data_IF_965543937323
#
_entry.id   IF_965543937323
#
_cell.length_a   1.000
_cell.length_b   1.000
_cell.length_c   1.000
_cell.angle_alpha   90.00
_cell.angle_beta   90.00
_cell.angle_gamma   90.00
#
_symmetry.space_group_name_H-M   'P 1'
#
loop_
_entity.id
_entity.type
_entity.pdbx_description
1 polymer ?
#
# COMPACT_ATOMS: atom_id res chain seq x y z
N UNK A 1 9.35 -10.03 19.34
CA UNK A 1 8.96 -9.09 18.55
C UNK A 1 8.28 -9.29 17.31
N UNK A 2 7.06 -9.01 17.53
CA UNK A 2 6.05 -8.69 16.26
C UNK A 2 6.98 -8.60 14.85
N UNK A 3 7.09 -9.17 13.81
CA UNK A 3 7.84 -8.58 12.45
C UNK A 3 6.79 -8.19 11.75
N UNK A 4 6.21 -7.43 11.92
CA UNK A 4 5.18 -6.92 10.91
C UNK A 4 5.67 -5.69 10.37
N UNK A 5 5.12 -6.56 8.77
CA UNK A 5 6.07 -6.13 7.80
C UNK A 5 4.52 -5.22 6.86
N UNK A 6 5.10 -4.15 6.24
CA UNK A 6 3.38 -3.69 4.76
C UNK A 6 3.95 -4.91 3.45
N UNK A 7 2.54 -5.32 3.19
CA UNK A 7 2.32 -5.62 2.09
C UNK A 7 1.69 -4.84 1.30
N UNK A 8 2.09 -4.97 -0.11
CA UNK A 8 1.10 -4.30 -1.11
C UNK A 8 0.16 -5.43 -2.21
N UNK A 9 -1.06 -5.35 -2.23
CA UNK A 9 -1.31 -6.39 -3.40
C UNK A 9 -1.01 -5.95 -4.79
N UNK A 10 -0.85 -7.10 -5.59
CA UNK A 10 -0.78 -6.63 -7.39
C UNK A 10 -1.98 -7.57 -7.66
N UNK A 11 -2.59 -7.24 -8.76
CA UNK A 11 -3.61 -8.23 -9.54
C UNK A 11 -3.09 -9.07 -10.43
N UNK A 12 -3.39 -10.35 -10.28
CA UNK A 12 -2.19 -11.18 -11.18
C UNK A 12 -3.17 -12.40 -11.71
N UNK A 13 -4.35 -12.13 -12.42
CA UNK A 13 -5.41 -12.86 -12.93
C UNK A 13 -4.55 -14.08 -14.06
N UNK A 14 -3.53 -13.95 -14.75
CA UNK A 14 -3.31 -14.19 -15.09
C UNK A 14 -1.79 -15.05 -15.23
N UNK A 15 -1.43 -15.10 -13.76
CA UNK A 15 0.04 -15.83 -13.05
C UNK A 15 -0.58 -17.13 -13.85
N UNK A 16 0.21 -18.00 -13.97
CA UNK A 16 -0.09 -19.46 -14.38
C UNK A 16 0.48 -19.87 -12.32
N UNK A 17 -0.52 -20.61 -11.77
CA UNK A 17 -0.38 -21.39 -10.20
C UNK A 17 -0.34 -22.45 -10.86
N UNK A 18 1.00 -22.98 -10.09
CA UNK A 18 0.79 -25.03 -10.72
C UNK A 18 2.01 -25.64 -9.60
N UNK A 19 1.05 -26.20 -9.07
CA UNK A 19 1.61 -27.08 -8.28
C UNK A 19 1.64 -26.43 -6.78
N UNK A 20 1.26 -25.45 -6.29
CA UNK A 20 1.36 -24.72 -5.30
C UNK A 20 2.69 -23.68 -5.36
N UNK A 21 3.43 -23.52 -6.68
CA UNK A 21 4.05 -22.61 -6.81
C UNK A 21 3.88 -21.51 -8.37
N UNK A 22 4.03 -20.05 -7.81
CA UNK A 22 3.87 -19.40 -8.60
C UNK A 22 4.81 -19.03 -10.32
N UNK A 23 4.95 -19.45 -11.64
CA UNK A 23 5.54 -19.21 -12.96
C UNK A 23 5.19 -17.95 -13.33
N UNK A 24 6.40 -17.44 -13.06
CA UNK A 24 6.63 -15.78 -13.93
C UNK A 24 7.06 -15.73 -15.30
N UNK A 25 5.81 -14.73 -15.57
CA UNK A 25 5.59 -14.89 -17.24
C UNK A 25 7.08 -15.31 -17.63
N UNK A 26 8.08 -14.41 -17.39
CA UNK A 26 9.71 -14.50 -18.06
C UNK A 26 10.59 -14.78 -16.98
N UNK A 27 10.68 -16.30 -16.78
CA UNK A 27 11.24 -17.64 -16.19
C UNK A 27 13.22 -16.73 -15.45
N UNK A 28 13.76 -15.97 -16.24
CA UNK A 28 15.26 -15.53 -16.28
C UNK A 28 14.92 -13.98 -15.88
N UNK A 29 14.37 -13.47 -15.46
CA UNK A 29 14.55 -11.41 -15.47
C UNK A 29 15.53 -11.50 -14.40
N UNK A 30 14.82 -11.89 -13.34
CA UNK A 30 15.72 -10.66 -11.96
C UNK A 30 15.70 -11.83 -10.88
N UNK A 31 16.71 -13.12 -11.59
CA UNK A 31 17.51 -14.20 -10.19
C UNK A 31 16.80 -14.12 -8.80
N UNK A 32 15.65 -14.10 -8.41
CA UNK A 32 14.79 -15.17 -7.15
C UNK A 32 14.87 -16.56 -7.43
N UNK A 33 15.06 -16.96 -6.03
CA UNK A 33 14.98 -18.23 -5.72
C UNK A 33 14.10 -18.93 -4.96
N UNK A 34 13.02 -19.28 -5.12
CA UNK A 34 11.92 -19.76 -4.32
C UNK A 34 12.84 -20.67 -3.37
N UNK A 35 12.63 -20.31 -1.83
CA UNK A 35 13.07 -20.98 -0.39
C UNK A 35 11.98 -21.75 0.20
N UNK A 36 10.65 -21.35 0.29
CA UNK A 36 9.54 -21.60 0.97
C UNK A 36 8.16 -21.65 0.07
N UNK A 37 7.54 -22.05 -0.04
CA UNK A 37 6.40 -22.51 -0.75
C UNK A 37 5.27 -23.03 0.49
N UNK A 38 4.27 -22.76 1.36
CA UNK A 38 3.22 -23.27 2.25
C UNK A 38 2.07 -22.80 1.58
N UNK A 39 1.48 -23.96 1.80
CA UNK A 39 -0.49 -23.64 1.64
C UNK A 39 -0.96 -23.51 2.88
N UNK A 40 -1.46 -22.33 3.32
CA UNK A 40 -1.53 -22.01 4.83
C UNK A 40 -3.37 -22.67 4.50
N UNK A 41 -3.73 -22.14 3.59
CA UNK A 41 -5.66 -22.12 3.23
C UNK A 41 -5.34 -22.85 1.95
N UNK A 42 -7.09 -23.18 1.63
CA UNK A 42 -7.24 -23.33 0.33
C UNK A 42 -7.24 -22.15 -0.89
N UNK A 43 -7.58 -20.68 -0.22
CA UNK A 43 -7.51 -19.85 -1.05
C UNK A 43 -5.99 -18.72 -0.31
N UNK A 44 -4.67 -19.66 0.34
CA UNK A 44 -3.98 -18.59 0.43
C UNK A 44 -2.64 -19.42 0.48
N UNK A 45 -1.54 -18.88 -0.35
CA UNK A 45 -0.12 -19.57 -0.15
C UNK A 45 0.70 -18.91 0.54
N UNK A 46 1.69 -18.83 1.06
CA UNK A 46 3.15 -18.02 1.29
C UNK A 46 4.00 -18.63 0.81
N UNK A 47 4.87 -17.52 0.02
CA UNK A 47 6.31 -17.84 -0.40
C UNK A 47 7.39 -16.84 0.09
N UNK A 48 8.32 -17.50 0.35
CA UNK A 48 9.90 -16.84 0.62
C UNK A 48 10.33 -16.97 -0.34
N UNK A 49 10.91 -15.92 -1.13
CA UNK A 49 11.64 -15.75 -2.48
C UNK A 49 13.38 -15.39 -1.49
N UNK A 50 14.32 -15.24 -2.23
CA UNK A 50 15.73 -14.97 -2.07
C UNK A 50 16.35 -14.48 -3.58
N UNK A 51 17.00 -12.71 -3.02
CA UNK A 51 17.45 -12.73 -3.99
C UNK A 51 18.74 -12.27 -3.61
N UNK A 52 20.36 -12.42 -3.80
CA UNK A 52 21.59 -11.91 -3.66
C UNK A 52 21.61 -12.66 -1.71
N UNK A 53 21.50 -11.76 -1.04
CA UNK A 53 21.54 -11.85 0.70
C UNK A 53 20.41 -11.73 1.26
N UNK A 54 18.92 -11.27 0.67
CA UNK A 54 17.99 -10.06 0.32
C UNK A 54 17.06 -11.53 0.70
N UNK A 55 16.02 -11.28 1.56
CA UNK A 55 14.74 -12.21 1.50
C UNK A 55 13.33 -11.22 1.11
N UNK A 56 12.62 -11.58 0.13
CA UNK A 56 11.12 -11.25 -0.08
C UNK A 56 9.77 -12.34 0.43
N UNK A 57 8.58 -11.85 1.42
CA UNK A 57 7.38 -12.17 1.02
C UNK A 57 6.60 -11.73 0.51
N UNK A 58 5.56 -12.98 0.30
CA UNK A 58 4.77 -12.89 -0.43
C UNK A 58 3.41 -13.95 -0.25
N UNK A 59 2.03 -13.44 -0.37
CA UNK A 59 1.61 -13.98 -0.39
C UNK A 59 0.13 -14.34 -1.39
N UNK A 60 0.00 -15.17 -2.23
CA UNK A 60 -0.86 -15.75 -2.84
C UNK A 60 -1.98 -15.91 -2.63
N UNK A 61 -3.06 -14.99 -2.89
CA UNK A 61 -4.78 -14.92 -2.77
C UNK A 61 -5.55 -15.12 -3.55
N UNK A 62 -6.31 -16.14 -3.26
CA UNK A 62 -7.53 -16.50 -4.21
C UNK A 62 -8.53 -15.83 -3.70
N UNK A 63 -9.19 -14.85 -4.24
CA UNK A 63 -10.72 -13.85 -3.57
C UNK A 63 -11.79 -14.89 -3.65
N UNK A 64 -11.62 -15.45 -4.79
CA UNK A 64 -12.83 -16.21 -5.41
C UNK A 64 -12.32 -17.76 -5.18
N UNK A 65 -12.79 -18.77 -5.39
CA UNK A 65 -12.78 -20.22 -5.50
C UNK A 65 -13.02 -20.43 -7.16
N UNK A 66 -14.10 -20.19 -7.63
CA UNK A 66 -14.79 -20.19 -8.76
C UNK A 66 -14.78 -19.49 -9.69
N UNK A 67 -14.11 -17.89 -9.23
CA UNK A 67 -13.90 -16.54 -10.52
C UNK A 67 -12.46 -17.10 -10.36
N UNK A 68 -11.82 -17.69 -11.76
CA UNK A 68 -10.36 -17.74 -12.28
C UNK A 68 -9.54 -16.29 -12.40
N UNK A 69 -10.39 -15.12 -11.77
CA UNK A 69 -9.80 -13.79 -12.41
C UNK A 69 -9.61 -13.29 -11.06
N UNK A 70 -10.09 -13.86 -9.83
CA UNK A 70 -10.05 -12.96 -8.53
C UNK A 70 -8.77 -13.31 -7.89
N UNK A 71 -7.58 -13.15 -8.45
CA UNK A 71 -5.95 -13.45 -7.90
C UNK A 71 -4.90 -12.25 -7.68
N UNK A 72 -4.81 -12.29 -6.19
CA UNK A 72 -3.99 -11.46 -5.80
C UNK A 72 -2.57 -12.16 -5.59
N UNK A 73 -1.54 -11.12 -5.74
CA UNK A 73 -0.22 -11.34 -4.85
C UNK A 73 0.01 -10.12 -3.87
N UNK A 74 0.32 -10.16 -2.54
CA UNK A 74 0.44 -9.33 -1.63
C UNK A 74 2.18 -9.90 -1.66
N UNK A 75 2.89 -8.30 -1.84
CA UNK A 75 4.09 -8.47 -1.54
C UNK A 75 4.95 -7.55 -0.81
N UNK A 76 5.93 -8.17 -0.03
CA UNK A 76 6.42 -7.14 1.09
C UNK A 76 6.89 -5.99 0.57
N UNK A 77 6.88 -4.84 1.07
CA UNK A 77 7.38 -3.68 0.67
C UNK A 77 9.06 -3.27 1.32
N UNK A 78 9.63 -3.91 0.17
CA UNK A 78 10.95 -4.06 0.54
C UNK A 78 11.98 -3.50 -0.68
N UNK A 79 13.22 -2.64 -0.57
CA UNK A 79 14.03 -2.54 -2.18
C UNK A 79 13.88 -3.77 -3.11
N UNK A 80 13.46 -4.80 -2.90
CA UNK A 80 13.35 -5.53 -3.81
C UNK A 80 11.96 -5.98 -4.62
N UNK A 81 11.12 -5.14 -4.10
CA UNK A 81 9.63 -5.14 -4.64
C UNK A 81 9.52 -5.19 -6.05
N UNK A 82 10.26 -4.04 -6.86
CA UNK A 82 9.72 -3.75 -8.38
C UNK A 82 10.31 -4.98 -9.42
N UNK A 83 11.56 -5.09 -8.48
CA UNK A 83 12.41 -6.11 -9.20
C UNK A 83 11.28 -7.44 -9.15
N UNK A 84 10.88 -7.47 -7.55
CA UNK A 84 10.00 -9.29 -7.82
C UNK A 84 8.92 -9.02 -8.99
N UNK A 85 8.08 -7.94 -8.38
CA UNK A 85 6.54 -7.88 -8.97
C UNK A 85 6.77 -7.46 -10.02
N UNK A 86 7.56 -7.39 -10.89
CA UNK A 86 8.16 -7.26 -12.53
C UNK A 86 8.00 -8.23 -13.50
N UNK A 87 8.31 -9.84 -12.66
CA UNK A 87 8.44 -10.86 -12.93
C UNK A 87 6.94 -11.74 -13.07
N UNK A 88 5.93 -10.82 -12.54
CA UNK A 88 4.58 -11.24 -13.22
C UNK A 88 3.59 -10.79 -13.51
N UNK A 89 4.11 -9.46 -13.01
CA UNK A 89 3.00 -8.12 -13.93
C UNK A 89 3.65 -7.14 -14.69
N UNK A 90 3.51 -6.50 -15.70
CA UNK A 90 4.57 -5.37 -16.54
C UNK A 90 3.23 -4.63 -16.84
N UNK A 91 2.18 -4.06 -16.06
CA UNK A 91 1.67 -2.95 -16.07
C UNK A 91 1.36 -2.14 -15.30
N UNK A 92 0.51 -0.79 -15.46
CA UNK A 92 0.97 -0.24 -13.16
C UNK A 92 -0.68 -0.73 -12.37
N UNK A 93 -0.21 -0.16 -11.28
CA UNK A 93 -1.20 -0.62 -10.24
C UNK A 93 -2.74 -0.24 -10.58
N UNK A 94 -3.38 -1.06 -10.33
CA UNK A 94 -4.75 -1.22 -10.46
C UNK A 94 -5.63 -0.11 -9.34
N UNK A 95 -6.85 0.72 -9.61
CA UNK A 95 -7.51 1.72 -8.93
C UNK A 95 -7.70 0.79 -7.27
N UNK A 96 -8.50 -0.52 -7.45
CA UNK A 96 -8.78 -1.33 -6.33
C UNK A 96 -7.73 -1.54 -5.53
N UNK A 97 -6.66 -1.90 -5.85
CA UNK A 97 -5.28 -2.40 -5.58
C UNK A 97 -5.11 -1.34 -3.89
N UNK A 98 -5.03 -0.40 -4.10
CA UNK A 98 -4.58 0.86 -2.96
C UNK A 98 -5.28 0.32 -1.97
N UNK A 99 -6.40 0.04 -1.44
CA UNK A 99 -7.14 -0.44 -0.32
C UNK A 99 -6.96 -1.69 0.19
N UNK A 100 -5.70 -2.31 -0.38
CA UNK A 100 -5.09 -3.65 -0.23
C UNK A 100 -4.32 -3.54 0.97
N UNK A 101 -3.55 -2.32 1.07
CA UNK A 101 -2.06 -2.75 1.42
C UNK A 101 -2.25 -2.99 2.74
N UNK A 102 -1.79 -4.27 3.23
CA UNK A 102 -1.66 -4.89 4.51
C UNK A 102 -0.50 -4.81 5.23
N UNK A 103 -0.85 -4.72 6.81
CA UNK A 103 0.71 -4.92 7.50
C UNK A 103 0.36 -6.31 8.35
N UNK A 104 1.03 -6.97 8.21
CA UNK A 104 1.03 -8.42 8.68
C UNK A 104 2.68 -9.09 9.23
N UNK A 105 2.16 -9.78 10.45
CA UNK A 105 3.04 -10.16 11.26
C UNK A 105 3.32 -11.78 10.72
N UNK A 106 4.30 -11.56 10.19
CA UNK A 106 5.11 -12.25 9.74
C UNK A 106 5.40 -13.97 10.32
N UNK A 107 5.38 -13.90 11.85
CA UNK A 107 5.79 -14.50 12.77
C UNK A 107 4.66 -15.10 13.37
N UNK A 108 3.89 -14.90 13.04
CA UNK A 108 2.11 -15.39 13.60
C UNK A 108 1.25 -15.46 12.22
N UNK A 109 1.28 -16.61 11.99
CA UNK A 109 0.72 -16.87 10.92
C UNK A 109 -0.88 -16.98 11.21
N UNK A 110 -1.65 -17.90 12.18
CA UNK A 110 -2.39 -17.23 13.22
C UNK A 110 -3.19 -15.91 12.67
N UNK A 111 -4.10 -15.55 11.98
CA UNK A 111 -4.96 -14.33 11.68
C UNK A 111 -4.33 -13.92 10.18
N UNK A 112 -3.55 -14.06 9.00
CA UNK A 112 -3.13 -13.78 8.43
C UNK A 112 -3.92 -13.71 7.06
N UNK A 113 -4.82 -15.47 7.59
CA UNK A 113 -6.10 -15.51 6.17
C UNK A 113 -7.04 -14.55 6.79
N UNK A 114 -7.62 -13.88 7.70
CA UNK A 114 -8.45 -13.07 8.19
C UNK A 114 -8.29 -12.07 7.88
N UNK A 115 -7.07 -11.47 8.05
CA UNK A 115 -6.51 -10.01 7.74
C UNK A 115 -6.64 -9.71 6.20
N UNK A 116 -5.54 -10.87 5.79
CA UNK A 116 -6.42 -11.00 4.55
C UNK A 116 -7.41 -11.02 3.70
N UNK A 117 -8.64 -11.69 4.27
CA UNK A 117 -9.92 -11.81 4.22
C UNK A 117 -10.36 -10.15 3.99
N UNK A 118 -10.19 -9.48 5.01
CA UNK A 118 -11.10 -8.18 5.45
C UNK A 118 -10.43 -7.09 4.46
N UNK A 119 -8.94 -7.37 4.02
CA UNK A 119 -8.61 -6.65 3.10
C UNK A 119 -9.00 -6.61 1.54
N UNK A 120 -10.07 -8.01 1.46
CA UNK A 120 -10.04 -8.64 0.20
C UNK A 120 -11.76 -8.04 0.25
N UNK A 121 -12.42 -8.06 1.26
CA UNK A 121 -13.49 -7.85 0.92
C UNK A 121 -13.93 -5.80 1.14
N UNK A 122 -13.01 -5.63 1.38
CA UNK A 122 -12.84 -3.76 1.12
C UNK A 122 -12.38 -3.11 0.59
N UNK A 123 -11.82 -4.08 -0.20
CA UNK A 123 -11.45 -3.86 -1.69
C UNK A 123 -11.55 -2.51 -2.49
N UNK A 124 -12.72 -2.72 -3.00
CA UNK A 124 -14.15 -1.83 -3.82
C UNK A 124 -14.56 -1.62 -3.14
N UNK A 125 -15.69 -0.43 -3.75
CA UNK A 125 -16.81 -0.43 -3.43
C UNK A 125 -17.64 -0.64 -4.75
N UNK A 126 -19.08 -1.53 -4.64
CA UNK A 126 -19.62 -1.63 -5.58
C UNK A 126 -20.47 -0.51 -6.45
N UNK A 127 -21.16 -0.30 -7.80
CA UNK A 127 -21.90 0.38 -8.47
C UNK A 127 -22.80 1.66 -7.08
N UNK A 128 -23.56 0.10 -7.10
CA UNK A 128 -24.74 1.46 -5.93
C UNK A 128 -24.34 0.89 -4.39
N UNK A 129 -23.04 1.45 -4.35
CA UNK A 129 -22.38 1.46 -2.05
C UNK A 129 -22.00 2.99 -2.47
N UNK A 130 -22.19 3.40 -1.61
CA UNK A 130 -21.47 5.08 -1.47
C UNK A 130 -19.76 5.06 -1.25
N UNK A 131 -19.23 5.81 -2.14
CA UNK A 131 -17.85 5.87 -2.56
C UNK A 131 -17.56 6.92 -2.07
N UNK A 132 -16.56 6.90 -1.30
CA UNK A 132 -15.37 7.64 -0.30
C UNK A 132 -15.21 8.77 -0.79
N UNK A 133 -15.81 9.73 -0.70
CA UNK A 133 -15.64 10.98 -1.23
C UNK A 133 -15.03 12.10 0.06
N UNK A 134 -13.50 12.29 -0.60
CA UNK A 134 -12.93 13.03 -0.10
C UNK A 134 -12.28 14.50 -0.55
N UNK A 135 -12.42 15.87 -0.19
CA UNK A 135 -11.36 16.83 -0.26
C UNK A 135 -10.60 17.42 0.63
N UNK A 136 -9.68 17.70 0.23
CA UNK A 136 -8.40 18.43 1.77
C UNK A 136 -8.02 19.80 0.50
N UNK A 137 -8.51 20.94 1.46
CA UNK A 137 -7.85 21.94 1.14
C UNK A 137 -6.57 22.43 2.41
N UNK A 138 -5.45 22.55 1.76
CA UNK A 138 -4.66 22.82 2.47
C UNK A 138 -4.57 24.70 2.77
N UNK A 139 -3.88 25.09 4.11
CA UNK A 139 -3.59 26.61 4.34
C UNK A 139 -2.69 27.21 2.85
N UNK A 140 -2.83 28.29 2.86
CA UNK A 140 -2.63 29.27 1.70
C UNK A 140 -1.63 30.16 2.18
N UNK A 141 -1.25 30.55 3.10
CA UNK A 141 -0.68 31.51 3.97
C UNK A 141 -0.78 30.87 5.39
N UNK A 142 0.24 31.49 6.79
CA UNK A 142 0.19 31.19 7.74
C UNK A 142 -1.14 31.97 8.47
N UNK A 143 -1.23 31.36 9.59
CA UNK A 143 -2.37 32.05 9.88
C UNK A 143 -4.36 31.69 9.43
N UNK A 144 -4.03 30.78 7.78
CA UNK A 144 -5.26 30.65 7.30
C UNK A 144 -5.66 29.39 7.88
N UNK A 145 -6.81 29.09 7.52
CA UNK A 145 -7.60 27.83 7.79
C UNK A 145 -7.13 26.51 6.85
N UNK A 146 -7.01 25.93 7.25
CA UNK A 146 -7.05 24.27 6.13
C UNK A 146 -8.63 23.39 6.63
N UNK A 147 -9.17 23.05 5.70
CA UNK A 147 -10.30 22.38 5.28
C UNK A 147 -10.33 20.94 4.83
N UNK A 148 -11.32 19.92 5.68
CA UNK A 148 -11.92 18.76 5.06
C UNK A 148 -12.99 18.12 5.28
N UNK A 149 -13.29 18.23 3.63
CA UNK A 149 -14.59 17.55 3.39
C UNK A 149 -14.95 16.06 2.98
N UNK A 150 -15.50 15.36 3.48
CA UNK A 150 -15.50 14.46 3.20
C UNK A 150 -16.96 13.74 3.55
N UNK A 151 -17.30 13.04 3.53
CA UNK A 151 -18.85 11.92 3.96
C UNK A 151 -18.21 11.08 4.69
N UNK A 152 -19.53 10.70 5.12
CA UNK A 152 -19.29 9.34 6.21
C UNK A 152 -18.28 8.25 6.03
N UNK A 153 -18.69 7.69 4.70
CA UNK A 153 -17.05 6.71 4.95
C UNK A 153 -16.12 7.13 4.91
N UNK A 154 -16.09 7.98 4.03
CA UNK A 154 -14.56 8.81 3.58
C UNK A 154 -13.80 8.97 5.23
N UNK A 155 -15.04 9.69 6.06
CA UNK A 155 -14.52 10.09 7.71
C UNK A 155 -13.82 8.61 8.77
N UNK A 156 -14.91 7.81 8.14
CA UNK A 156 -14.63 6.49 8.80
C UNK A 156 -13.09 5.61 8.21
N UNK A 157 -12.86 5.37 6.89
CA UNK A 157 -11.94 5.09 6.75
C UNK A 157 -10.43 5.92 7.13
N UNK A 158 -10.64 7.36 6.54
CA UNK A 158 -9.32 8.31 7.20
C UNK A 158 -9.36 8.25 8.96
N UNK A 159 -10.14 8.34 9.83
CA UNK A 159 -9.84 7.39 10.96
C UNK A 159 -8.96 6.63 11.09
N UNK A 160 -9.31 4.89 10.64
CA UNK A 160 -8.89 3.77 10.25
C UNK A 160 -7.47 4.04 10.01
N UNK A 161 -7.13 4.91 9.05
CA UNK A 161 -5.95 5.01 8.39
C UNK A 161 -4.85 5.99 9.45
N UNK A 162 -5.28 6.95 9.91
CA UNK A 162 -4.68 7.57 11.06
C UNK A 162 -4.57 6.27 12.44
N UNK A 163 -5.47 5.55 12.80
CA UNK A 163 -4.99 4.49 13.53
C UNK A 163 -3.96 3.38 13.68
N UNK A 164 -3.98 2.87 11.68
CA UNK A 164 -2.90 2.34 11.77
C UNK A 164 -1.62 2.91 11.94
N UNK A 165 -1.64 4.30 10.85
CA UNK A 165 -0.41 4.76 10.89
C UNK A 165 0.39 5.61 12.82
N UNK A 166 -0.93 5.37 13.60
CA UNK A 166 -0.09 5.49 14.66
C UNK A 166 0.36 4.03 15.17
N UNK A 167 -0.38 2.96 14.81
CA UNK A 167 0.04 1.74 15.25
C UNK A 167 1.66 1.31 14.56
N UNK A 168 1.32 1.59 13.16
CA UNK A 168 2.64 1.23 12.35
C UNK A 168 3.84 2.01 11.53
N UNK A 169 3.41 3.88 12.30
CA UNK A 169 4.01 4.39 11.70
C UNK A 169 3.73 5.10 10.30
N UNK A 170 3.31 4.46 9.48
CA UNK A 170 2.92 5.11 7.92
C UNK A 170 1.49 4.15 7.56
N UNK A 171 0.64 4.73 6.19
CA UNK A 171 -0.06 4.28 6.12
C UNK A 171 -0.45 5.03 4.64
N UNK A 172 -1.37 4.08 3.85
CA UNK A 172 -1.74 4.86 2.36
C UNK A 172 -3.17 4.61 2.56
N UNK A 173 -3.66 5.05 1.61
CA UNK A 173 -5.57 5.22 2.03
C UNK A 173 -6.10 5.96 0.41
N UNK A 174 -7.22 4.93 -0.13
CA UNK A 174 -7.11 5.63 -1.84
C UNK A 174 -8.71 6.33 -1.40
N UNK A 175 -8.62 7.85 -1.96
CA UNK A 175 -9.90 8.23 -1.52
C UNK A 175 -10.30 8.93 -3.24
N UNK A 176 -11.64 9.35 -2.98
CA UNK A 176 -12.19 10.22 -4.47
C UNK A 176 -12.27 11.94 -4.24
N UNK A 177 -12.29 12.59 -4.99
CA UNK A 177 -13.16 14.17 -5.01
C UNK A 177 -14.18 13.70 -5.30
N UNK A 178 -14.89 14.68 -5.77
CA UNK A 178 -16.59 14.82 -6.15
C UNK A 178 -16.58 14.36 -7.78
N UNK A 179 -15.24 14.43 -8.44
CA UNK A 179 -15.20 14.47 -9.86
C UNK A 179 -14.60 12.62 -9.98
N UNK A 180 -14.96 11.99 -9.46
CA UNK A 180 -14.47 10.77 -8.83
C UNK A 180 -13.02 10.27 -9.32
N UNK A 181 -11.94 11.28 -9.59
CA UNK A 181 -10.95 10.88 -10.42
C UNK A 181 -9.60 10.26 -8.85
N UNK A 182 -9.84 9.34 -8.38
CA UNK A 182 -9.30 8.55 -6.99
C UNK A 182 -7.64 9.21 -7.09
N UNK A 183 -7.14 9.30 -5.69
CA UNK A 183 -5.91 9.82 -5.46
C UNK A 183 -5.61 8.89 -4.08
N UNK A 184 -4.36 8.90 -3.79
CA UNK A 184 -3.38 8.10 -2.87
C UNK A 184 -3.70 9.64 -1.64
N UNK A 185 -4.02 9.00 -0.54
CA UNK A 185 -3.46 9.76 0.50
C UNK A 185 -2.62 8.95 1.78
N UNK A 186 -1.34 9.64 1.78
CA UNK A 186 -0.58 8.89 2.31
C UNK A 186 0.03 10.02 3.83
N UNK A 187 -0.35 8.93 4.54
CA UNK A 187 -0.29 9.68 6.40
C UNK A 187 1.14 8.95 7.26
N UNK A 188 1.60 9.76 7.64
CA UNK A 188 3.07 9.46 8.42
C UNK A 188 2.91 9.82 10.00
N UNK A 189 3.10 9.12 10.96
CA UNK A 189 3.20 9.17 12.17
C UNK A 189 4.70 8.98 12.73
N UNK A 190 5.12 10.53 12.89
CA UNK A 190 6.04 10.45 13.49
C UNK A 190 7.07 10.81 14.81
N UNK A 191 7.56 10.72 15.20
CA UNK A 191 7.84 10.71 16.88
C UNK A 191 8.15 12.33 17.27
N UNK A 192 8.72 12.75 18.74
CA UNK A 192 8.16 13.81 19.12
C UNK A 192 9.48 14.71 18.60
N UNK A 193 10.34 14.06 18.51
CA UNK A 193 12.21 14.07 18.29
C UNK A 193 11.98 14.62 16.57
N UNK A 194 11.11 14.88 15.98
CA UNK A 194 11.21 15.06 14.11
C UNK A 194 11.35 16.19 14.57
N UNK A 195 12.32 16.87 13.31
CA UNK A 195 12.83 18.14 12.80
C UNK A 195 11.67 18.59 11.97
N UNK A 196 10.81 19.34 12.74
CA UNK A 196 9.89 19.80 11.79
C UNK A 196 10.25 21.35 10.84
N UNK A 197 11.18 21.87 11.56
CA UNK A 197 12.09 22.87 10.74
C UNK A 197 12.54 22.48 9.33
N UNK A 198 13.08 21.09 9.14
CA UNK A 198 13.31 20.88 7.78
C UNK A 198 11.98 20.52 6.61
N UNK A 199 10.79 20.15 7.16
CA UNK A 199 9.92 19.91 6.56
C UNK A 199 9.17 20.59 5.85
N UNK A 200 8.97 20.87 4.29
CA UNK A 200 8.15 22.07 3.77
C UNK A 200 7.33 22.38 4.42
N UNK A 201 6.85 23.68 4.51
CA UNK A 201 5.63 24.08 4.97
C UNK A 201 4.17 23.28 4.12
N UNK A 202 2.86 23.51 4.78
CA UNK A 202 2.04 23.14 3.82
C UNK A 202 1.20 24.47 3.22
N UNK A 203 2.02 25.17 2.72
CA UNK A 203 1.49 26.75 2.52
C UNK A 203 1.67 26.75 0.74
N UNK A 204 0.21 26.80 -0.01
CA UNK A 204 -0.06 26.07 -1.34
C UNK A 204 0.06 28.06 -2.08
N UNK A 205 0.12 28.59 -1.54
CA UNK A 205 0.38 30.40 -1.97
C UNK A 205 2.13 30.16 -2.56
N UNK A 206 2.14 30.06 -3.98
CA UNK A 206 3.82 30.26 -3.77
C UNK A 206 4.30 31.83 -4.53
N UNK A 207 3.41 33.09 -4.22
CA UNK A 207 3.56 33.73 -3.66
C UNK A 207 4.01 34.50 -2.73
N UNK A 208 3.79 33.73 -1.17
CA UNK A 208 4.02 33.76 -0.62
C UNK A 208 5.01 32.91 0.08
N UNK A 209 5.19 31.63 -0.12
CA UNK A 209 6.02 30.60 0.27
C UNK A 209 6.62 30.02 -0.69
N UNK A 210 7.60 29.94 -1.44
CA UNK A 210 8.25 28.72 -2.33
C UNK A 210 9.39 28.18 -1.48
N UNK A 211 9.48 26.64 -1.19
CA UNK A 211 10.42 25.87 -0.76
C UNK A 211 11.45 26.09 -1.07
N UNK A 212 12.55 26.27 -0.46
CA UNK A 212 14.29 26.22 -0.27
C UNK A 212 14.83 24.65 -0.67
N UNK A 213 15.01 24.43 -2.18
CA UNK A 213 14.61 22.82 -2.15
C UNK A 213 16.41 22.80 -1.81
N UNK A 214 17.05 23.49 -1.55
CA UNK A 214 18.31 22.78 -0.83
C UNK A 214 18.68 22.74 0.30
N UNK A 215 17.34 23.29 1.16
CA UNK A 215 17.58 22.76 2.96
C UNK A 215 15.86 22.39 3.56
N UNK A 216 15.17 22.44 2.39
CA UNK A 216 13.85 22.09 3.01
C UNK A 216 13.69 20.44 2.20
N UNK A 217 12.84 19.45 3.24
CA UNK A 217 12.48 18.43 2.57
C UNK A 217 11.25 18.26 2.29
N UNK A 218 10.88 17.91 1.16
CA UNK A 218 9.74 17.36 0.45
C UNK A 218 8.83 16.57 1.59
N UNK A 219 7.51 16.91 1.23
CA UNK A 219 6.82 15.62 2.38
C UNK A 219 7.10 14.21 2.23
N UNK A 220 6.70 13.62 0.81
CA UNK A 220 7.29 12.67 0.33
C UNK A 220 8.16 11.86 1.16
N UNK A 221 9.40 12.33 1.17
CA UNK A 221 10.84 12.03 1.41
C UNK A 221 10.74 11.74 2.90
N UNK A 222 9.38 11.79 3.94
CA UNK A 222 9.64 11.16 4.98
C UNK A 222 9.06 9.99 5.51
N UNK A 223 8.50 9.46 3.99
CA UNK A 223 8.31 8.49 4.02
C UNK A 223 8.87 7.18 3.82
N UNK A 224 9.37 5.77 4.48
CA UNK A 224 10.40 4.50 4.16
C UNK A 224 9.70 3.81 3.97
N UNK A 225 8.52 3.30 4.50
CA UNK A 225 7.41 2.30 4.14
C UNK A 225 6.90 2.41 2.71
N UNK A 226 6.75 3.58 1.96
CA UNK A 226 5.94 3.69 0.89
C UNK A 226 6.60 4.87 -0.34
N UNK A 227 7.94 4.61 0.08
CA UNK A 227 8.93 5.43 -0.98
C UNK A 227 9.18 5.15 -2.55
N UNK A 228 8.59 3.79 -2.68
CA UNK A 228 8.41 3.16 -3.42
C UNK A 228 7.82 4.17 -4.75
N UNK A 229 6.67 4.68 -3.71
CA UNK A 229 5.68 5.47 -4.60
C UNK A 229 6.45 6.76 -5.04
N UNK A 230 7.12 7.25 -4.99
CA UNK A 230 8.00 8.77 -4.74
C UNK A 230 9.40 8.55 -5.38
N UNK A 231 9.65 7.47 -6.19
CA UNK A 231 10.84 7.25 -6.67
C UNK A 231 11.40 7.27 -7.90
#
# INVERSE_FOLDING_TARGET
MSETKLFTAIYIPETPFVNGVLKPKKTKKNNFELLESEKIADTLYHFIYKKDEKQINSYYYIGDLEDVLERYLLVENTDLYDDFVSQFWGGGQRYWEVNMDTYLDVNCPEGILEQLNKAYNNHFYEEDEPMPLCHFFGQQMWHDNAYLIANRIALIELREAIDIALKHGETRLGLSPSDGEGYDLFIKCVEDDFEWEELEMPYHDKEIYEPDKSVEIPPYKVFKKYKRFFS
#
